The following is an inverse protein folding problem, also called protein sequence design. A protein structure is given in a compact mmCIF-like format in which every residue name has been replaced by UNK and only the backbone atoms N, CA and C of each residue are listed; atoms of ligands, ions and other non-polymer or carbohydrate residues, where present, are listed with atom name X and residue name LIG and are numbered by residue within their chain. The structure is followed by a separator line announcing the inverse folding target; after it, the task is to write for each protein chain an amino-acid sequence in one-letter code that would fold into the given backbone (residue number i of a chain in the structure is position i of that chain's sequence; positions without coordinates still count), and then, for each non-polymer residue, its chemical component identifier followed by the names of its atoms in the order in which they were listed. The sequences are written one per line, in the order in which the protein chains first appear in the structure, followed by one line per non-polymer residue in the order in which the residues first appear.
data_IF_223930069969
#
_entry.id   IF_223930069969
#
_cell.length_a   1.000
_cell.length_b   1.000
_cell.length_c   1.000
_cell.angle_alpha   90.00
_cell.angle_beta   90.00
_cell.angle_gamma   90.00
#
_symmetry.space_group_name_H-M   'P 1'
#
loop_
_entity.id
_entity.type
_entity.pdbx_description
1 polymer ?
#
# COMPACT_ATOMS: atom_id res chain seq x y z
N UNK A 1 33.17 11.50 -4.33
CA UNK A 1 32.94 10.04 -4.83
C UNK A 1 31.49 9.72 -4.41
N UNK A 2 31.05 9.05 -5.64
CA UNK A 2 29.75 8.56 -5.11
C UNK A 2 29.58 8.02 -4.25
N UNK A 3 28.90 7.22 -3.16
CA UNK A 3 29.10 6.11 -2.31
C UNK A 3 28.29 5.53 -2.67
N UNK A 4 28.49 4.19 -3.43
CA UNK A 4 28.34 2.51 -3.88
C UNK A 4 27.66 2.02 -2.67
N UNK A 5 26.41 1.86 -2.15
CA UNK A 5 25.63 0.77 -0.96
C UNK A 5 25.42 -0.19 -1.84
N UNK A 6 25.71 -0.80 -1.50
CA UNK A 6 26.12 -2.79 -1.28
C UNK A 6 25.03 -3.38 -0.44
N UNK A 7 24.16 -3.64 -0.61
CA UNK A 7 24.01 -4.48 0.54
C UNK A 7 24.78 -5.87 0.67
N UNK A 8 24.74 -5.95 2.36
CA UNK A 8 25.56 -6.90 2.79
C UNK A 8 25.02 -8.23 2.35
N UNK A 9 25.91 -9.43 2.02
CA UNK A 9 25.40 -10.47 1.22
C UNK A 9 25.13 -11.53 2.46
N UNK A 10 25.59 -11.07 3.91
CA UNK A 10 25.01 -12.20 5.09
C UNK A 10 24.06 -12.06 5.32
N UNK A 11 23.53 -10.52 5.37
CA UNK A 11 22.26 -10.09 5.69
C UNK A 11 20.87 -10.51 5.06
N UNK A 12 19.78 -11.06 6.09
CA UNK A 12 18.60 -11.55 5.48
C UNK A 12 17.90 -10.31 5.63
N UNK A 13 17.18 -9.49 4.25
CA UNK A 13 16.13 -9.04 4.41
C UNK A 13 14.89 -9.09 5.39
N UNK A 14 14.26 -8.11 5.85
CA UNK A 14 13.31 -8.32 6.26
C UNK A 14 12.21 -8.71 5.12
N UNK A 15 11.13 -9.65 5.74
CA UNK A 15 10.10 -10.28 5.01
C UNK A 15 8.98 -8.87 5.18
N UNK A 16 8.61 -8.97 3.88
CA UNK A 16 7.29 -8.19 3.81
C UNK A 16 6.12 -9.01 3.55
N UNK A 17 5.21 -9.17 4.15
CA UNK A 17 3.48 -9.22 4.70
C UNK A 17 2.58 -8.49 3.77
N UNK A 18 1.61 -9.01 3.17
CA UNK A 18 0.48 -8.38 2.07
C UNK A 18 -0.18 -7.83 3.19
N UNK A 19 -0.80 -6.66 2.84
CA UNK A 19 -1.69 -5.91 3.78
C UNK A 19 -2.66 -7.25 3.93
N UNK A 20 -3.68 -7.87 3.19
CA UNK A 20 -4.60 -8.92 3.03
C UNK A 20 -4.36 -9.61 4.40
N UNK A 21 -2.91 -10.61 4.27
CA UNK A 21 -2.91 -11.63 5.55
C UNK A 21 -2.92 -10.78 7.02
N UNK A 22 -2.41 -9.38 6.66
CA UNK A 22 -2.43 -8.43 8.30
C UNK A 22 -3.91 -8.58 8.31
N UNK A 23 -4.69 -8.13 7.63
CA UNK A 23 -5.68 -7.70 7.75
C UNK A 23 -6.55 -8.99 8.05
N UNK A 24 -7.00 -10.16 7.70
CA UNK A 24 -7.60 -11.18 7.83
C UNK A 24 -6.85 -11.78 9.74
N UNK A 25 -5.76 -11.40 9.71
CA UNK A 25 -5.17 -11.93 11.11
C UNK A 25 -5.78 -10.92 12.39
N UNK A 26 -6.40 -9.45 11.70
CA UNK A 26 -6.48 -8.59 12.97
C UNK A 26 -8.40 -8.84 12.89
N UNK A 27 -9.46 -9.22 11.94
CA UNK A 27 -10.51 -10.01 12.10
C UNK A 27 -9.96 -10.79 13.05
N UNK A 28 -9.36 -11.98 12.62
CA UNK A 28 -9.57 -12.93 13.72
C UNK A 28 -9.34 -12.22 14.89
N UNK A 29 -7.91 -11.90 15.22
CA UNK A 29 -8.25 -11.02 16.86
C UNK A 29 -9.48 -10.31 17.79
N UNK A 30 -9.95 -9.65 16.34
CA UNK A 30 -11.28 -9.20 17.44
C UNK A 30 -12.22 -10.01 17.10
N UNK A 31 -12.06 -11.00 16.38
CA UNK A 31 -13.00 -12.72 16.63
C UNK A 31 -12.77 -13.30 17.97
N UNK A 32 -11.92 -12.30 18.71
CA UNK A 32 -11.56 -13.04 20.69
C UNK A 32 -9.97 -14.03 20.32
N UNK A 33 -9.53 -14.22 18.77
CA UNK A 33 -8.17 -15.02 19.05
C UNK A 33 -7.44 -14.83 19.57
N UNK A 34 -6.34 -15.28 20.17
CA UNK A 34 -5.50 -14.57 20.82
C UNK A 34 -4.10 -14.35 19.61
N UNK A 35 -3.56 -13.41 20.34
CA UNK A 35 -2.34 -13.18 19.15
C UNK A 35 -0.99 -13.79 18.85
N UNK A 36 -1.00 -14.80 19.94
CA UNK A 36 -0.31 -16.00 19.96
C UNK A 36 -1.12 -17.11 18.73
N UNK A 37 -2.18 -17.46 18.64
CA UNK A 37 -2.81 -18.11 17.88
C UNK A 37 -3.17 -17.58 16.31
N UNK A 38 -3.28 -16.24 16.13
CA UNK A 38 -3.13 -15.32 15.47
C UNK A 38 -1.67 -15.42 14.56
N UNK A 39 -0.96 -15.19 15.27
CA UNK A 39 0.24 -15.78 14.44
C UNK A 39 0.69 -16.82 13.75
N UNK A 40 0.44 -17.87 14.43
CA UNK A 40 0.72 -19.71 13.97
C UNK A 40 0.27 -19.64 12.87
N UNK A 41 -1.58 -18.75 12.95
CA UNK A 41 -2.49 -19.52 12.06
C UNK A 41 -1.98 -18.42 10.65
N UNK A 42 -1.88 -17.47 10.61
CA UNK A 42 -1.57 -16.83 9.80
C UNK A 42 0.34 -16.45 9.23
N UNK A 43 0.62 -17.19 10.09
CA UNK A 43 2.27 -17.20 9.72
C UNK A 43 3.03 -15.52 9.52
N UNK A 44 2.34 -14.88 10.61
CA UNK A 44 2.94 -13.54 11.06
C UNK A 44 3.66 -13.51 12.09
N UNK A 45 4.41 -12.82 12.37
CA UNK A 45 5.06 -12.42 13.84
C UNK A 45 4.57 -11.77 14.50
N UNK A 46 4.47 -12.18 16.12
CA UNK A 46 3.81 -11.89 16.68
C UNK A 46 3.78 -10.13 17.20
N UNK A 47 5.05 -10.02 16.49
CA UNK A 47 5.74 -8.42 16.83
C UNK A 47 5.16 -7.60 16.14
N UNK A 48 4.40 -8.07 14.71
CA UNK A 48 4.14 -7.50 13.32
C UNK A 48 2.66 -7.34 13.87
N UNK A 49 1.84 -8.27 14.74
CA UNK A 49 0.70 -8.57 14.92
C UNK A 49 0.14 -7.23 15.81
N UNK A 50 1.09 -7.40 17.30
CA UNK A 50 1.34 -6.10 17.61
C UNK A 50 1.32 -4.85 17.47
N UNK A 51 2.23 -4.57 16.54
CA UNK A 51 2.72 -3.12 15.59
C UNK A 51 1.10 -2.68 15.21
N UNK A 52 0.70 -3.43 14.15
CA UNK A 52 -0.66 -3.32 13.87
C UNK A 52 -2.15 -3.32 14.56
N UNK A 53 -1.66 -3.56 15.79
CA UNK A 53 -2.88 -3.67 17.11
C UNK A 53 -3.11 -1.87 17.23
N UNK A 54 -1.90 -1.93 18.34
CA UNK A 54 -1.07 -0.68 18.45
C UNK A 54 -1.75 0.50 18.11
N UNK A 55 -1.13 0.35 15.93
CA UNK A 55 -1.13 1.44 14.77
C UNK A 55 -2.11 0.82 13.73
N UNK A 56 -3.44 0.92 13.94
CA UNK A 56 -4.23 0.37 13.45
C UNK A 56 -4.27 1.10 11.92
N UNK A 57 -4.10 2.08 11.61
CA UNK A 57 -3.49 3.07 10.06
C UNK A 57 -2.21 3.16 9.61
N UNK A 58 -1.42 2.06 10.09
CA UNK A 58 -0.16 2.15 9.79
C UNK A 58 0.41 0.97 8.22
N UNK A 59 -0.74 0.65 7.54
CA UNK A 59 -0.41 0.11 6.53
C UNK A 59 -0.74 1.06 5.13
N UNK A 60 0.41 1.43 4.78
CA UNK A 60 1.20 3.08 3.59
C UNK A 60 0.67 1.96 2.44
N UNK A 61 -0.08 2.63 2.15
CA UNK A 61 -0.19 2.09 0.84
C UNK A 61 1.24 2.58 -0.15
N UNK A 62 1.52 2.18 -1.07
CA UNK A 62 2.35 2.45 -1.74
C UNK A 62 1.88 3.41 -2.86
N UNK A 63 2.57 4.49 -2.83
CA UNK A 63 2.14 5.80 -3.63
C UNK A 63 0.72 6.56 -3.02
N UNK A 64 0.31 7.55 -3.81
CA UNK A 64 -0.90 8.34 -3.36
C UNK A 64 -1.16 9.76 -3.43
N UNK A 65 0.52 10.33 -3.95
CA UNK A 65 0.47 11.84 -4.56
C UNK A 65 -0.18 11.51 -6.24
N UNK A 66 -1.45 11.69 -6.30
CA UNK A 66 -1.44 12.05 -7.82
C UNK A 66 -2.32 13.18 -8.52
N UNK A 67 -1.99 14.05 -9.69
CA UNK A 67 -2.16 15.50 -9.55
C UNK A 67 -4.18 14.86 -10.28
N UNK A 68 -4.25 13.90 -10.27
CA UNK A 68 -5.98 13.22 -11.26
C UNK A 68 -7.09 12.81 -10.09
N UNK A 69 -7.65 13.01 -9.96
CA UNK A 69 -8.54 12.45 -9.39
C UNK A 69 -9.14 11.09 -9.59
N UNK A 70 -9.93 10.77 -8.37
CA UNK A 70 -10.22 9.11 -8.57
C UNK A 70 -11.33 8.52 -9.83
N UNK A 71 -11.58 9.58 -9.96
CA UNK A 71 -12.43 9.30 -11.55
C UNK A 71 -11.96 9.30 -12.70
N UNK A 72 -11.03 10.58 -12.82
CA UNK A 72 -10.29 10.43 -14.08
C UNK A 72 -9.05 9.46 -14.00
N UNK A 73 -8.34 8.77 -13.23
CA UNK A 73 -7.81 7.27 -12.84
C UNK A 73 -8.90 6.25 -13.34
N UNK A 74 -9.61 6.31 -12.63
CA UNK A 74 -10.80 4.89 -13.15
C UNK A 74 -11.07 5.09 -14.75
N UNK A 75 -11.26 5.98 -15.48
CA UNK A 75 -11.88 6.58 -16.82
C UNK A 75 -10.45 6.29 -17.64
N UNK A 76 -9.16 6.46 -17.44
CA UNK A 76 -7.99 6.11 -17.99
C UNK A 76 -7.59 4.47 -18.05
N UNK A 77 -8.11 4.01 -16.67
CA UNK A 77 -7.99 2.80 -16.67
C UNK A 77 -8.86 1.78 -17.46
N UNK A 78 -10.07 2.05 -17.57
CA UNK A 78 -11.29 1.56 -18.27
C UNK A 78 -10.72 1.99 -19.91
N UNK A 79 -9.55 2.33 -20.43
CA UNK A 79 -9.52 2.64 -21.45
C UNK A 79 -10.61 3.68 -22.58
N UNK A 80 -11.46 4.44 -21.59
CA UNK A 80 -12.60 5.64 -21.99
C UNK A 80 -12.30 7.01 -22.58
N UNK A 81 -11.09 7.38 -21.68
CA UNK A 81 -9.94 8.11 -22.09
C UNK A 81 -9.19 8.13 -22.96
N UNK A 82 -9.36 7.95 -24.60
CA UNK A 82 -8.18 7.79 -25.21
C UNK A 82 -8.09 9.37 -25.79
N UNK A 83 -7.03 9.63 -25.44
CA UNK A 83 -6.33 11.10 -25.96
C UNK A 83 -6.81 12.50 -25.51
N UNK A 84 -5.64 12.49 -24.74
CA UNK A 84 -5.41 14.13 -24.20
C UNK A 84 -5.94 15.09 -25.86
N UNK A 85 -7.25 15.29 -26.17
CA UNK A 85 -7.16 16.31 -27.09
C UNK A 85 -6.98 17.36 -26.24
N UNK A 86 -5.89 18.30 -27.16
CA UNK A 86 -5.46 19.41 -26.25
C UNK A 86 -6.80 21.17 -27.09
N UNK A 87 -7.81 20.44 -25.56
CA UNK A 87 -8.36 21.34 -25.72
C UNK A 87 -8.09 23.27 -26.06
N UNK A 88 -7.69 23.39 -27.51
CA UNK A 88 -7.50 24.77 -27.82
C UNK A 88 -8.07 25.83 -26.91
N UNK A 89 -7.26 26.88 -25.90
CA UNK A 89 -7.27 27.70 -25.49
C UNK A 89 -8.23 28.57 -26.72
N UNK A 90 -9.88 28.39 -26.83
CA UNK A 90 -10.82 29.35 -27.54
C UNK A 90 -11.67 29.60 -26.23
N UNK A 91 -11.57 30.27 -25.33
CA UNK A 91 -12.85 31.24 -24.56
C UNK A 91 -11.50 32.85 -24.81
N UNK A 92 -12.62 33.62 -25.64
CA UNK A 92 -12.27 34.79 -26.13
C UNK A 92 -11.38 35.66 -25.18
N UNK A 93 -10.19 36.22 -25.16
CA UNK A 93 -9.76 37.54 -24.98
C UNK A 93 -10.40 38.77 -26.46
N UNK A 94 -11.90 39.44 -25.65
CA UNK A 94 -11.61 40.66 -26.52
C UNK A 94 -12.83 41.59 -25.06
#
# INVERSE_FOLDING_TARGET
MPRHYRRDPHMRPHKKHSADVIQRAREALRNGKSIRQASKDFSVPYTVLQRHIKHPNTIKTVGGQTVLSAAEEKAIGSGKIKGVRRMGISDGFI
#
